data_IF_588520858511
#
_entry.id   IF_588520858511
#
_cell.length_a   1.000
_cell.length_b   1.000
_cell.length_c   1.000
_cell.angle_alpha   90.00
_cell.angle_beta   90.00
_cell.angle_gamma   90.00
#
_symmetry.space_group_name_H-M   'P 1'
#
loop_
_entity.id
_entity.type
_entity.pdbx_description
1 polymer ?
#
# COMPACT_ATOMS: atom_id res chain seq x y z
N UNK A 1 16.71 -6.36 25.47
CA UNK A 1 16.27 -6.99 23.99
C UNK A 1 17.08 -6.63 22.77
N UNK A 2 17.73 -7.24 22.41
CA UNK A 2 18.60 -6.30 21.26
C UNK A 2 17.54 -6.71 20.01
N UNK A 3 17.25 -5.10 19.66
CA UNK A 3 16.35 -5.62 18.26
C UNK A 3 17.23 -5.73 17.10
N UNK A 4 17.11 -7.00 16.44
CA UNK A 4 17.99 -7.47 15.36
C UNK A 4 18.00 -7.17 14.28
N UNK A 5 18.65 -6.16 13.92
CA UNK A 5 18.85 -5.57 12.58
C UNK A 5 19.56 -5.94 11.69
N UNK A 6 19.05 -6.23 10.66
CA UNK A 6 19.63 -7.31 9.53
C UNK A 6 20.23 -6.24 8.91
N UNK A 7 21.09 -6.57 8.22
CA UNK A 7 21.70 -5.91 6.93
C UNK A 7 21.76 -6.61 5.30
N UNK A 8 21.11 -5.41 4.74
CA UNK A 8 20.87 -6.45 3.41
C UNK A 8 21.19 -5.31 2.58
N UNK A 9 21.70 -5.76 1.40
CA UNK A 9 22.42 -4.84 0.04
C UNK A 9 21.40 -5.74 -1.05
N UNK A 10 21.33 -4.25 -1.50
CA UNK A 10 20.79 -3.98 -2.53
C UNK A 10 20.91 -3.51 -3.98
N UNK A 11 20.55 -3.63 -5.12
CA UNK A 11 20.85 -3.01 -6.14
C UNK A 11 19.82 -2.46 -7.02
N UNK A 12 19.73 -0.72 -6.66
CA UNK A 12 18.75 0.11 -7.15
C UNK A 12 19.06 1.22 -8.52
N UNK A 13 18.32 0.75 -9.22
CA UNK A 13 18.96 1.95 -10.59
C UNK A 13 20.48 1.78 -10.93
N UNK A 14 21.09 0.96 -10.87
CA UNK A 14 22.35 0.70 -10.82
C UNK A 14 23.17 0.74 -9.89
N UNK A 15 22.63 1.17 -8.72
CA UNK A 15 23.87 1.75 -7.80
C UNK A 15 23.49 0.90 -6.64
N UNK A 16 24.70 0.28 -6.22
CA UNK A 16 24.45 -0.92 -4.41
C UNK A 16 24.42 0.30 -3.63
N UNK A 17 23.51 -0.16 -2.89
CA UNK A 17 23.17 0.37 -1.37
C UNK A 17 23.16 -0.78 -0.39
N UNK A 18 23.42 -0.29 1.14
CA UNK A 18 23.44 -1.40 2.06
C UNK A 18 22.25 -0.72 3.12
N UNK A 19 21.33 -1.48 3.33
CA UNK A 19 19.92 -0.84 4.05
C UNK A 19 19.75 -1.62 5.48
N UNK A 20 19.86 -1.24 6.56
CA UNK A 20 19.58 -1.96 7.76
C UNK A 20 18.15 -1.47 8.46
N UNK A 21 17.60 -2.65 8.63
CA UNK A 21 16.64 -2.85 9.29
C UNK A 21 15.84 -4.14 9.78
N UNK A 22 14.84 -4.01 10.15
CA UNK A 22 14.18 -5.46 11.31
C UNK A 22 13.47 -6.48 10.71
N UNK A 23 13.11 -5.89 9.02
CA UNK A 23 12.54 -6.74 8.38
C UNK A 23 13.40 -7.78 7.16
N UNK A 24 12.10 -8.86 7.12
CA UNK A 24 12.96 -9.83 6.37
C UNK A 24 13.47 -9.70 4.89
N UNK A 25 14.61 -10.35 4.64
CA UNK A 25 15.24 -10.58 3.65
C UNK A 25 14.42 -10.54 2.41
N UNK A 26 13.68 -11.39 2.49
CA UNK A 26 12.72 -11.63 1.60
C UNK A 26 12.18 -10.57 1.15
N UNK A 27 11.31 -9.57 1.81
CA UNK A 27 10.72 -8.57 1.60
C UNK A 27 11.59 -7.67 0.95
N UNK A 28 12.66 -7.37 1.61
CA UNK A 28 13.11 -5.83 1.03
C UNK A 28 13.92 -6.67 -0.32
N UNK A 29 14.07 -7.85 -0.70
CA UNK A 29 14.26 -8.42 -2.12
C UNK A 29 13.07 -7.96 -3.04
N UNK A 30 12.20 -8.31 -2.87
CA UNK A 30 10.88 -8.03 -2.95
C UNK A 30 10.15 -6.69 -3.37
N UNK A 31 10.84 -5.99 -2.30
CA UNK A 31 10.70 -4.63 -2.80
C UNK A 31 11.73 -3.45 -3.62
N UNK A 32 12.86 -4.59 -3.41
CA UNK A 32 14.10 -4.00 -4.71
C UNK A 32 13.62 -4.23 -5.75
N UNK A 33 12.96 -5.77 -6.25
CA UNK A 33 12.42 -5.85 -8.12
C UNK A 33 11.21 -4.90 -7.83
N UNK A 34 10.21 -4.66 -7.30
CA UNK A 34 9.31 -3.52 -7.39
C UNK A 34 10.06 -2.48 -8.23
N UNK A 35 10.54 -1.98 -7.04
CA UNK A 35 11.64 -0.24 -7.56
C UNK A 35 12.08 -0.19 -8.66
N UNK A 36 13.27 -1.55 -8.94
CA UNK A 36 13.48 -1.54 -10.26
C UNK A 36 12.55 -2.00 -11.38
N UNK A 37 11.89 -2.64 -11.45
CA UNK A 37 10.55 -2.58 -12.05
C UNK A 37 9.70 -1.29 -12.71
N UNK A 38 9.60 -0.50 -11.45
CA UNK A 38 9.10 1.40 -11.42
C UNK A 38 9.94 1.80 -12.13
N UNK A 39 11.44 2.16 -12.11
CA UNK A 39 12.72 3.10 -12.20
C UNK A 39 12.96 2.08 -14.00
N UNK A 40 12.67 1.37 -14.46
CA UNK A 40 12.84 0.46 -15.77
C UNK A 40 11.75 1.10 -16.95
N UNK A 41 10.60 1.03 -16.15
CA UNK A 41 9.02 1.63 -16.88
C UNK A 41 9.20 2.80 -16.89
N UNK A 42 9.66 3.64 -16.17
CA UNK A 42 10.14 5.70 -16.34
C UNK A 42 10.80 5.50 -17.10
N UNK A 43 11.74 4.89 -17.10
CA UNK A 43 12.97 5.19 -18.13
C UNK A 43 12.72 4.62 -19.58
N UNK A 44 11.32 4.14 -19.79
CA UNK A 44 10.75 3.29 -21.03
C UNK A 44 10.36 4.61 -21.66
N UNK A 45 9.24 5.36 -20.86
CA UNK A 45 8.24 6.37 -21.01
C UNK A 45 9.22 7.93 -21.55
N UNK A 46 10.00 7.94 -20.50
CA UNK A 46 10.96 9.17 -21.01
C UNK A 46 11.89 8.65 -20.65
N UNK A 47 12.98 8.30 -21.72
CA UNK A 47 14.85 8.10 -21.57
C UNK A 47 15.48 9.07 -21.16
N UNK A 48 15.23 9.84 -21.70
CA UNK A 48 15.95 11.20 -21.39
C UNK A 48 15.75 11.56 -20.06
N UNK A 49 14.63 11.17 -19.06
CA UNK A 49 14.59 11.79 -17.68
C UNK A 49 16.22 10.35 -16.40
N UNK A 50 16.24 12.02 -15.81
CA UNK A 50 17.41 11.96 -15.00
C UNK A 50 16.82 10.68 -13.78
N UNK A 51 18.37 9.86 -13.15
CA UNK A 51 18.20 9.74 -12.34
C UNK A 51 17.74 10.46 -10.85
N UNK A 52 17.57 11.18 -10.84
CA UNK A 52 17.05 12.53 -9.43
C UNK A 52 15.35 12.06 -9.83
N UNK A 53 15.45 12.39 -10.94
CA UNK A 53 13.94 12.90 -11.55
C UNK A 53 13.13 11.61 -11.09
N UNK A 54 13.56 10.62 -11.42
CA UNK A 54 12.86 9.32 -11.76
C UNK A 54 12.44 8.86 -10.13
N UNK A 55 13.59 9.28 -9.24
CA UNK A 55 13.46 8.74 -7.69
C UNK A 55 12.25 9.91 -7.55
N UNK A 56 12.32 11.18 -7.50
CA UNK A 56 11.24 12.33 -6.82
C UNK A 56 10.07 12.01 -7.61
N UNK A 57 9.43 10.80 -8.54
CA UNK A 57 8.73 10.78 -9.00
C UNK A 57 7.32 9.32 -8.34
N UNK A 58 9.21 8.58 -8.59
CA UNK A 58 8.66 7.43 -7.74
C UNK A 58 8.13 7.45 -6.18
N UNK A 59 9.02 8.67 -5.92
CA UNK A 59 8.96 8.53 -4.17
C UNK A 59 7.28 9.91 -4.13
N UNK A 60 7.08 10.30 -5.08
CA UNK A 60 5.77 11.19 -5.03
C UNK A 60 4.73 10.13 -5.10
N UNK A 61 4.52 9.00 -6.17
CA UNK A 61 3.45 7.86 -6.32
C UNK A 61 3.54 6.62 -5.32
N UNK A 62 4.48 6.99 -4.12
CA UNK A 62 4.45 6.02 -3.47
C UNK A 62 3.47 6.58 -2.22
N UNK A 63 4.21 7.89 -2.19
CA UNK A 63 3.27 8.97 -0.61
C UNK A 63 2.28 9.11 -1.26
N UNK A 64 1.57 8.78 -2.73
CA UNK A 64 0.35 8.91 -2.99
C UNK A 64 -0.25 7.61 -3.11
N UNK A 65 0.39 6.72 -2.93
CA UNK A 65 -0.29 5.21 -2.57
C UNK A 65 -0.59 5.26 -1.11
N UNK A 66 0.47 5.80 -0.12
CA UNK A 66 0.18 5.28 1.19
C UNK A 66 -0.79 6.42 1.86
N UNK A 67 -0.79 7.32 1.15
CA UNK A 67 -2.04 8.27 1.59
C UNK A 67 -3.31 8.66 1.11
N UNK A 68 -3.52 6.90 -0.11
CA UNK A 68 -4.86 7.00 -0.54
C UNK A 68 -5.44 5.70 0.42
N UNK A 69 -4.21 4.56 0.62
CA UNK A 69 -4.29 3.49 1.52
C UNK A 69 -5.08 4.28 3.21
N UNK A 70 -4.31 5.12 3.76
CA UNK A 70 -4.71 5.51 4.92
C UNK A 70 -6.07 6.39 5.06
N UNK A 71 -6.59 7.13 3.88
CA UNK A 71 -7.97 7.47 3.56
C UNK A 71 -8.78 5.74 3.34
N UNK A 72 -8.54 5.11 2.53
CA UNK A 72 -9.38 3.68 2.96
C UNK A 72 -9.47 3.38 3.61
N UNK A 73 -8.45 3.31 4.90
CA UNK A 73 -8.41 2.80 5.80
C UNK A 73 -9.49 3.36 6.45
N UNK A 74 -9.90 5.18 6.81
CA UNK A 74 -10.78 5.81 7.55
C UNK A 74 -12.14 5.45 7.03
N UNK A 75 -12.64 5.68 5.61
CA UNK A 75 -13.71 5.16 4.66
C UNK A 75 -14.37 3.48 5.19
N UNK A 76 -13.30 2.83 5.27
CA UNK A 76 -13.83 1.28 5.80
C UNK A 76 -13.99 1.51 7.60
N UNK A 77 -13.62 2.48 8.46
CA UNK A 77 -14.11 2.38 9.24
C UNK A 77 -15.69 3.14 9.38
N UNK A 78 -15.67 4.00 8.98
CA UNK A 78 -17.03 4.90 8.74
C UNK A 78 -17.88 4.06 8.00
N UNK A 79 -18.09 3.21 7.25
CA UNK A 79 -18.85 1.99 6.63
C UNK A 79 -19.71 1.14 7.73
N UNK A 80 -18.92 1.00 8.95
CA UNK A 80 -19.02 -0.04 9.67
C UNK A 80 -20.22 0.72 10.27
N UNK A 81 -20.46 1.86 10.59
CA UNK A 81 -21.49 2.34 11.52
C UNK A 81 -22.76 2.92 11.15
N UNK A 82 -22.84 3.11 9.73
CA UNK A 82 -24.43 3.44 9.48
C UNK A 82 -24.94 2.05 8.77
N UNK A 83 -25.34 1.28 9.67
CA UNK A 83 -26.58 0.00 9.40
C UNK A 83 -27.25 0.94 9.79
N UNK A 84 -28.01 1.14 8.37
CA UNK A 84 -29.75 1.35 8.62
C UNK A 84 -30.74 0.98 9.61
N UNK A 85 -31.42 1.64 10.31
CA UNK A 85 -32.55 0.57 11.02
C UNK A 85 -33.81 0.86 10.14
N UNK A 86 -33.68 0.00 9.21
CA UNK A 86 -35.16 -0.23 8.49
C UNK A 86 -35.79 -1.24 8.23
N UNK A 87 -35.55 -2.39 9.76
CA UNK A 87 -35.98 -3.57 9.81
C UNK A 87 -37.18 -3.35 10.94
N UNK A 88 -37.95 -2.44 11.01
CA UNK A 88 -39.42 -2.61 11.71
C UNK A 88 -40.22 -1.85 11.27
N UNK A 89 -40.87 -2.40 10.09
CA UNK A 89 -42.07 -2.67 9.24
C UNK A 89 -42.40 -3.55 8.25
N UNK A 90 -42.59 -4.64 8.88
CA UNK A 90 -43.90 -5.61 7.87
C UNK A 90 -44.00 -6.97 8.52
N UNK A 91 -45.72 -7.09 9.52
CA UNK A 91 -45.95 -8.56 9.47
C UNK A 91 -46.70 -8.46 10.47
N UNK A 92 -47.88 -7.55 10.71
CA UNK A 92 -49.17 -7.86 10.29
C UNK A 92 -49.80 -9.50 10.23
N UNK A 93 -50.26 -9.92 11.54
CA UNK A 93 -51.39 -10.83 12.06
C UNK A 93 -51.07 -12.31 11.14
N UNK A 94 -51.36 -13.22 11.77
CA UNK A 94 -52.20 -14.60 11.97
C UNK A 94 -53.30 -14.62 12.53
N UNK A 95 -54.64 -14.11 11.78
CA UNK A 95 -55.87 -14.86 12.00
C UNK A 95 -55.50 -16.66 12.27
N UNK A 96 -55.73 -17.43 13.32
CA UNK A 96 -56.82 -18.27 13.28
C UNK A 96 -57.43 -18.40 14.33
N UNK A 97 -58.78 -18.48 13.95
CA UNK A 97 -60.53 -19.44 14.84
C UNK A 97 -59.93 -20.49 15.85
N UNK A 98 -60.55 -20.76 16.73
CA UNK A 98 -61.49 -21.44 17.62
C UNK A 98 -62.19 -20.88 18.81
#
# INVERSE_FOLDING_TARGET
MTEQTHRFKAVIAGKTYTIVGQTSDEHMRAVTEVLNQQFTQLKQLSPNLSKEDAAILMAFNAVSDQLKMASTADVAASQAAETPDTAASSASAPETEE
#
